data_IF_611824701443
#
_entry.id   IF_611824701443
#
_cell.length_a   1.000
_cell.length_b   1.000
_cell.length_c   1.000
_cell.angle_alpha   90.00
_cell.angle_beta   90.00
_cell.angle_gamma   90.00
#
_symmetry.space_group_name_H-M   'P 1'
#
loop_
_entity.id
_entity.type
_entity.pdbx_description
1 polymer ?
#
# COMPACT_ATOMS: atom_id res chain seq x y z
N UNK A 1 -18.01 3.63 25.00
CA UNK A 1 -17.71 2.35 24.31
C UNK A 1 -16.19 1.67 24.62
N UNK A 2 -16.24 0.94 25.18
CA UNK A 2 -15.05 -0.09 25.37
C UNK A 2 -14.14 -0.84 24.67
N UNK A 3 -12.98 -1.28 24.84
CA UNK A 3 -12.38 -2.47 24.00
C UNK A 3 -13.43 -3.87 24.25
N UNK A 4 -13.91 -3.87 24.96
CA UNK A 4 -14.83 -5.43 25.13
C UNK A 4 -16.15 -5.82 24.58
N UNK A 5 -16.64 -4.03 24.58
CA UNK A 5 -17.93 -3.77 23.74
C UNK A 5 -17.44 -4.21 21.98
N UNK A 6 -16.45 -3.81 21.54
CA UNK A 6 -16.13 -3.92 20.23
C UNK A 6 -15.26 -5.44 20.10
N UNK A 7 -14.63 -5.84 20.87
CA UNK A 7 -14.20 -7.17 20.93
C UNK A 7 -15.68 -8.09 20.77
N UNK A 8 -16.58 -7.90 21.41
CA UNK A 8 -18.42 -8.89 21.74
C UNK A 8 -18.41 -8.69 20.46
N UNK A 9 -18.57 -7.53 19.55
CA UNK A 9 -19.40 -7.41 18.43
C UNK A 9 -18.69 -8.46 17.28
N UNK A 10 -17.13 -7.81 17.50
CA UNK A 10 -15.85 -8.97 16.23
C UNK A 10 -16.24 -10.43 16.63
N UNK A 11 -16.74 -10.60 17.60
CA UNK A 11 -16.63 -12.13 17.47
C UNK A 11 -18.24 -12.85 17.04
N UNK A 12 -18.58 -12.27 16.67
CA UNK A 12 -20.16 -12.52 16.28
C UNK A 12 -19.80 -12.36 13.88
N UNK A 13 -19.16 -11.97 13.61
CA UNK A 13 -18.28 -11.58 12.47
C UNK A 13 -17.49 -13.24 12.47
N UNK A 14 -17.69 -13.22 10.95
CA UNK A 14 -17.00 -14.37 10.37
C UNK A 14 -15.49 -14.27 9.88
N UNK A 15 -14.94 -15.34 10.25
CA UNK A 15 -13.33 -15.37 10.89
C UNK A 15 -12.75 -15.17 9.34
N UNK A 16 -13.34 -15.30 8.45
CA UNK A 16 -12.82 -15.22 7.09
C UNK A 16 -13.14 -13.73 6.38
N UNK A 17 -13.75 -12.95 7.14
CA UNK A 17 -13.98 -11.24 7.03
C UNK A 17 -12.62 -10.59 6.84
N UNK A 18 -12.35 -9.64 6.08
CA UNK A 18 -11.11 -9.07 5.96
C UNK A 18 -12.00 -7.60 6.07
N UNK A 19 -11.53 -6.57 6.70
CA UNK A 19 -12.19 -5.39 6.35
C UNK A 19 -11.04 -4.04 5.69
N UNK A 20 -10.67 -4.68 4.76
CA UNK A 20 -9.50 -3.93 3.85
C UNK A 20 -10.85 -3.33 2.53
N UNK A 21 -10.81 -2.31 2.75
CA UNK A 21 -11.50 -1.55 1.54
C UNK A 21 -11.01 -1.90 0.28
N UNK A 22 -11.67 -2.60 -0.66
CA UNK A 22 -11.30 -2.67 -2.23
C UNK A 22 -10.91 -2.17 -3.17
N UNK A 23 -10.98 -0.26 -3.10
CA UNK A 23 -11.22 0.59 -3.67
C UNK A 23 -10.36 0.15 -4.74
N UNK A 24 -10.90 0.78 -6.19
CA UNK A 24 -9.97 0.45 -7.32
C UNK A 24 -9.06 1.58 -7.16
N UNK A 25 -7.89 1.69 -7.08
CA UNK A 25 -6.35 2.28 -7.48
C UNK A 25 -7.13 3.55 -7.95
N UNK A 26 -7.18 4.89 -7.54
CA UNK A 26 -7.67 6.41 -8.39
C UNK A 26 -6.55 6.61 -8.98
N UNK A 27 -6.70 7.37 -10.45
CA UNK A 27 -5.29 7.77 -11.41
C UNK A 27 -4.37 8.61 -10.82
N UNK A 28 -4.63 9.39 -10.11
CA UNK A 28 -3.57 10.10 -9.34
C UNK A 28 -2.99 9.49 -8.28
N UNK A 29 -3.52 8.36 -7.90
CA UNK A 29 -2.90 7.00 -6.41
C UNK A 29 -1.84 6.83 -7.25
N UNK A 30 -2.49 6.24 -8.61
CA UNK A 30 -1.42 5.01 -9.38
C UNK A 30 -0.47 5.49 -9.64
N UNK A 31 -0.58 6.73 -10.36
CA UNK A 31 0.76 7.85 -10.76
C UNK A 31 2.03 8.21 -9.70
N UNK A 32 1.31 8.55 -8.21
CA UNK A 32 2.17 8.89 -7.60
C UNK A 32 3.27 8.00 -6.58
N UNK A 33 2.11 6.29 -6.67
CA UNK A 33 2.61 5.55 -5.79
C UNK A 33 2.78 4.48 -6.21
N UNK A 34 2.61 4.13 -7.73
CA UNK A 34 2.60 2.58 -7.93
C UNK A 34 3.32 3.06 -9.35
N UNK A 35 3.79 4.22 -10.48
CA UNK A 35 4.60 4.24 -11.15
C UNK A 35 6.07 4.54 -11.02
N UNK A 36 6.21 5.55 -9.74
CA UNK A 36 7.51 5.97 -9.46
C UNK A 36 8.48 4.77 -9.85
N UNK A 37 9.72 5.56 -10.15
CA UNK A 37 10.94 4.23 -9.66
C UNK A 37 11.53 4.94 -8.25
N UNK A 38 12.01 3.91 -7.50
CA UNK A 38 13.01 4.38 -6.16
C UNK A 38 14.46 4.01 -6.67
N UNK A 39 15.45 4.74 -6.84
CA UNK A 39 17.02 4.06 -6.66
C UNK A 39 17.31 3.90 -5.36
N UNK A 40 17.81 2.88 -4.74
CA UNK A 40 18.08 2.77 -3.49
C UNK A 40 19.93 2.34 -3.73
N UNK A 41 20.67 4.11 -3.36
CA UNK A 41 22.12 3.18 -3.56
C UNK A 41 22.27 2.27 -2.70
N UNK A 42 21.88 1.86 -1.59
CA UNK A 42 22.20 0.80 -0.62
C UNK A 42 22.33 -0.09 -1.05
N UNK A 43 21.91 -0.39 -1.96
CA UNK A 43 21.45 -2.15 -1.84
C UNK A 43 22.58 -2.51 -3.16
N UNK A 44 23.70 -1.82 -3.79
CA UNK A 44 24.69 -1.96 -4.65
C UNK A 44 25.99 -1.08 -3.98
N UNK A 45 25.64 -0.16 -3.04
CA UNK A 45 27.14 0.47 -2.21
C UNK A 45 27.04 0.26 -1.37
N UNK A 46 27.99 -0.04 -0.15
CA UNK A 46 28.73 -0.68 1.11
C UNK A 46 28.50 0.82 1.81
N UNK A 47 28.05 1.60 1.67
CA UNK A 47 27.84 2.74 2.67
C UNK A 47 26.31 3.66 2.49
N UNK A 48 25.82 3.89 3.30
CA UNK A 48 24.45 4.65 3.42
C UNK A 48 24.45 5.84 3.02
N UNK A 49 23.17 5.72 2.12
CA UNK A 49 22.95 7.06 0.90
C UNK A 49 21.49 7.14 1.22
N UNK A 50 21.00 8.35 0.66
CA UNK A 50 19.81 9.11 0.58
C UNK A 50 18.82 8.20 -0.50
N UNK A 51 17.44 8.12 -0.55
CA UNK A 51 16.70 7.40 -1.53
C UNK A 51 16.81 8.74 -2.70
N UNK A 52 16.45 8.20 -3.94
CA UNK A 52 16.47 9.03 -5.15
C UNK A 52 15.32 8.71 -5.65
N UNK A 53 14.61 9.59 -6.35
CA UNK A 53 13.56 9.13 -7.71
C UNK A 53 13.96 9.39 -8.77
N UNK A 54 14.08 8.35 -9.67
CA UNK A 54 14.11 8.39 -11.07
C UNK A 54 12.91 9.41 -11.77
N UNK A 55 13.94 10.21 -12.61
CA UNK A 55 12.49 10.88 -13.84
C UNK A 55 11.50 10.24 -14.25
N UNK A 56 12.16 9.24 -14.78
CA UNK A 56 11.69 8.04 -15.77
C UNK A 56 10.52 7.75 -14.53
N UNK A 57 9.03 6.93 -14.86
CA UNK A 57 8.13 6.73 -14.64
C UNK A 57 8.21 4.81 -14.92
N UNK A 58 8.06 3.92 -14.88
CA UNK A 58 7.32 2.52 -15.06
C UNK A 58 6.52 1.93 -15.08
N UNK A 59 6.01 1.71 -16.82
CA UNK A 59 4.64 1.19 -16.50
C UNK A 59 4.02 0.51 -14.94
N UNK A 60 2.22 -0.17 -15.50
CA UNK A 60 1.56 -0.49 -14.59
C UNK A 60 1.98 -1.98 -14.41
N UNK A 61 2.14 -2.53 -13.54
CA UNK A 61 2.00 -4.10 -12.98
C UNK A 61 0.58 -4.43 -13.72
N UNK A 62 0.62 -5.38 -14.26
CA UNK A 62 -0.27 -6.33 -14.64
C UNK A 62 -0.39 -7.60 -14.68
N UNK A 63 0.36 -7.80 -13.64
CA UNK A 63 -0.06 -9.70 -12.83
C UNK A 63 -0.71 -9.62 -11.58
N UNK A 64 -0.86 -8.45 -11.34
CA UNK A 64 -1.77 -8.00 -9.82
C UNK A 64 -2.89 -6.55 -10.41
N UNK A 65 -3.79 -7.50 -9.08
CA UNK A 65 -4.88 -5.92 -9.27
C UNK A 65 -4.23 -5.30 -8.17
N UNK A 66 -3.97 -3.32 -8.13
CA UNK A 66 -3.93 -3.01 -7.31
C UNK A 66 -4.80 -1.74 -6.71
N UNK A 67 -5.28 -1.96 -5.22
CA UNK A 67 -6.12 -1.45 -4.32
C UNK A 67 -5.69 -0.89 -3.89
N UNK A 68 -5.95 0.56 -3.04
CA UNK A 68 -5.62 1.58 -2.18
C UNK A 68 -6.43 1.76 -1.10
N UNK A 69 -5.80 1.34 -0.16
CA UNK A 69 -7.00 2.13 1.50
C UNK A 69 -6.54 3.40 1.44
N UNK A 70 -8.11 3.38 2.19
CA UNK A 70 -7.99 4.45 3.15
C UNK A 70 -7.33 4.51 4.78
N UNK A 71 -5.91 4.88 5.06
CA UNK A 71 -5.63 4.98 6.50
C UNK A 71 -6.31 6.64 7.28
N UNK A 72 -7.61 6.52 8.03
CA UNK A 72 -7.50 7.44 8.66
C UNK A 72 -6.87 7.38 10.05
#
# INVERSE_FOLDING_TARGET
MTQDDVLHVFSSLPRNLNFIEHNQSTGWKINLRAKPIIIDPGLYLSKKFNLALATEHRELPSTFKLFTGMCL
#
